data_IF_235372562565
#
_entry.id   IF_235372562565
#
_cell.length_a   1.000
_cell.length_b   1.000
_cell.length_c   1.000
_cell.angle_alpha   90.00
_cell.angle_beta   90.00
_cell.angle_gamma   90.00
#
_symmetry.space_group_name_H-M   'P 1'
#
loop_
_entity.id
_entity.type
_entity.pdbx_description
1 polymer ?
#
# COMPACT_ATOMS: atom_id res chain seq x y z
N UNK A 1 -7.80 33.38 8.55
CA UNK A 1 -7.38 32.81 7.08
C UNK A 1 -8.62 32.76 6.50
N UNK A 2 -8.71 33.29 5.50
CA UNK A 2 -9.62 33.33 4.57
C UNK A 2 -10.18 32.25 4.00
N UNK A 3 -11.70 32.19 4.31
CA UNK A 3 -12.77 30.73 3.32
C UNK A 3 -12.78 30.98 1.87
N UNK A 4 -12.13 30.86 1.53
CA UNK A 4 -11.88 30.33 -0.52
C UNK A 4 -13.79 29.64 -0.26
N UNK A 5 -14.67 30.74 -0.73
CA UNK A 5 -15.58 30.15 -0.77
C UNK A 5 -15.86 29.89 -2.45
N UNK A 6 -16.14 28.45 -3.34
CA UNK A 6 -16.55 28.18 -4.32
C UNK A 6 -17.87 28.43 -4.49
N UNK A 7 -18.02 29.00 -5.77
CA UNK A 7 -19.34 29.53 -6.12
C UNK A 7 -19.90 28.20 -6.73
N UNK A 8 -21.17 27.75 -6.85
CA UNK A 8 -21.87 27.08 -7.09
C UNK A 8 -22.71 27.57 -8.74
N UNK A 9 -22.75 27.04 -9.84
CA UNK A 9 -22.93 27.37 -11.22
C UNK A 9 -23.63 26.09 -11.57
N UNK A 10 -24.93 26.12 -11.45
CA UNK A 10 -25.97 25.34 -12.62
C UNK A 10 -25.80 23.44 -12.53
N UNK A 11 -26.78 23.28 -12.21
CA UNK A 11 -27.77 22.02 -12.31
C UNK A 11 -27.28 20.60 -12.68
N UNK A 12 -26.95 19.83 -11.52
CA UNK A 12 -27.07 18.47 -11.62
C UNK A 12 -26.30 17.60 -10.63
N UNK A 13 -26.70 17.21 -9.56
CA UNK A 13 -25.97 15.96 -8.86
C UNK A 13 -25.45 16.83 -7.81
N UNK A 14 -26.09 16.80 -6.42
CA UNK A 14 -25.28 17.04 -5.53
C UNK A 14 -24.22 15.99 -5.02
N UNK A 15 -23.11 16.82 -5.45
CA UNK A 15 -21.58 15.95 -5.24
C UNK A 15 -21.19 15.36 -3.46
N UNK A 16 -21.66 16.12 -2.73
CA UNK A 16 -21.45 15.96 -1.13
C UNK A 16 -22.86 15.26 -0.56
N UNK A 17 -22.76 13.46 -0.05
CA UNK A 17 -24.26 13.39 0.39
C UNK A 17 -24.29 14.52 1.78
N UNK A 18 -25.54 14.50 2.16
CA UNK A 18 -25.67 15.32 2.83
C UNK A 18 -25.03 15.67 4.59
N UNK A 19 -24.28 16.37 4.72
CA UNK A 19 -23.15 16.30 6.08
C UNK A 19 -22.39 15.79 5.87
N UNK A 20 -21.16 16.02 5.28
CA UNK A 20 -19.73 15.53 5.08
C UNK A 20 -19.46 15.73 7.24
N UNK A 21 -19.32 14.38 7.49
CA UNK A 21 -19.16 14.76 9.05
C UNK A 21 -17.77 14.69 9.90
N UNK A 22 -16.91 14.99 8.57
CA UNK A 22 -15.47 15.84 9.47
C UNK A 22 -14.52 14.84 8.94
N UNK A 23 -14.66 13.49 8.84
CA UNK A 23 -14.13 12.39 8.43
C UNK A 23 -13.23 12.44 7.42
N UNK A 24 -11.85 12.01 7.15
CA UNK A 24 -10.91 11.54 5.99
C UNK A 24 -10.72 10.16 5.62
N UNK A 25 -11.18 9.61 5.01
CA UNK A 25 -10.84 8.21 4.92
C UNK A 25 -9.64 8.11 3.55
N UNK A 26 -8.56 7.08 4.28
CA UNK A 26 -7.07 7.00 3.62
C UNK A 26 -7.38 5.43 3.22
N UNK A 27 -7.17 5.26 2.21
CA UNK A 27 -6.98 3.95 2.01
C UNK A 27 -5.04 3.75 1.47
N UNK A 28 -4.60 2.73 1.84
CA UNK A 28 -3.65 1.98 1.76
C UNK A 28 -3.52 0.96 1.16
N UNK A 29 -3.05 0.83 -0.38
CA UNK A 29 -3.05 0.07 -1.25
C UNK A 29 -1.57 -0.51 -1.91
N UNK A 30 -1.50 -1.78 -1.72
CA UNK A 30 -0.56 -2.50 -2.53
C UNK A 30 -0.98 -2.60 -4.06
N UNK A 31 -0.58 -1.91 -4.33
CA UNK A 31 -0.73 -1.66 -6.34
C UNK A 31 0.07 -2.97 -7.05
N UNK A 32 0.68 -3.92 -6.33
CA UNK A 32 1.72 -5.08 -7.07
C UNK A 32 0.49 -5.94 -6.79
N UNK A 33 -0.75 -5.56 -6.05
CA UNK A 33 -2.08 -6.95 -6.33
C UNK A 33 -2.73 -6.74 -7.19
N UNK A 34 -3.55 -7.56 -7.77
CA UNK A 34 -4.39 -7.41 -9.10
C UNK A 34 -4.01 -7.32 -10.48
N UNK A 35 -2.99 -6.88 -10.36
CA UNK A 35 -1.83 -6.59 -11.75
C UNK A 35 -1.65 -7.72 -12.36
N UNK A 36 -2.08 -7.44 -13.61
CA UNK A 36 -1.86 -8.62 -14.91
C UNK A 36 -0.53 -7.73 -16.07
N UNK A 37 0.55 -8.37 -16.10
CA UNK A 37 1.45 -7.81 -17.19
C UNK A 37 2.71 -7.23 -16.32
N UNK A 38 2.81 -5.74 -16.02
CA UNK A 38 3.76 -5.09 -15.48
C UNK A 38 3.56 -5.01 -14.41
N UNK A 39 3.95 -4.81 -12.86
CA UNK A 39 3.64 -4.71 -11.68
C UNK A 39 4.49 -3.90 -11.24
N UNK A 40 3.60 -2.63 -10.37
CA UNK A 40 4.06 -1.67 -10.45
C UNK A 40 4.88 -2.04 -9.12
N UNK A 41 6.19 -0.96 -8.80
CA UNK A 41 6.67 -0.88 -7.33
C UNK A 41 6.75 -0.54 -6.25
N UNK A 42 5.37 -0.30 -6.18
CA UNK A 42 4.88 0.75 -5.32
C UNK A 42 3.39 0.21 -4.35
N UNK A 43 3.74 0.74 -3.07
CA UNK A 43 2.63 1.27 -2.41
C UNK A 43 1.70 2.10 -1.92
N UNK A 44 0.44 2.75 -2.23
CA UNK A 44 -0.14 3.90 -1.92
C UNK A 44 -1.10 4.22 -1.20
N UNK A 45 -0.53 5.75 -0.70
CA UNK A 45 -1.98 6.25 0.44
C UNK A 45 -2.47 7.12 -0.38
N UNK A 46 -3.90 6.99 -0.77
CA UNK A 46 -4.93 7.68 -1.75
C UNK A 46 -6.13 8.23 -0.55
N UNK A 47 -6.33 9.70 -0.64
CA UNK A 47 -7.48 9.62 0.09
C UNK A 47 -8.84 9.50 -0.75
N UNK A 48 -9.71 9.05 -0.26
CA UNK A 48 -11.13 8.94 -0.56
C UNK A 48 -12.55 9.87 -0.24
N UNK A 49 -12.60 10.81 -1.28
CA UNK A 49 -13.86 11.81 -1.29
C UNK A 49 -14.68 11.25 -1.50
N UNK A 50 -15.34 10.58 -1.58
CA UNK A 50 -16.69 9.81 -2.64
C UNK A 50 -16.56 8.19 -2.70
N UNK A 51 -17.93 7.72 -2.11
CA UNK A 51 -18.19 6.30 -2.46
C UNK A 51 -19.71 6.72 -2.96
N UNK A 52 -19.75 6.26 -4.61
CA UNK A 52 -21.24 5.36 -5.35
C UNK A 52 -20.94 4.26 -5.96
N UNK A 53 -22.35 3.89 -6.27
CA UNK A 53 -22.62 2.57 -7.43
C UNK A 53 -21.72 2.64 -8.45
N UNK A 54 -21.17 3.41 -9.25
CA UNK A 54 -19.91 3.18 -10.01
C UNK A 54 -18.32 3.14 -9.20
N UNK A 55 -18.22 3.12 -8.18
CA UNK A 55 -16.92 2.93 -7.25
C UNK A 55 -16.70 4.15 -6.33
N UNK A 56 -15.21 3.96 -6.13
CA UNK A 56 -14.99 4.99 -4.92
C UNK A 56 -13.60 6.16 -5.43
N UNK A 57 -14.49 7.37 -5.06
CA UNK A 57 -13.49 8.24 -5.43
C UNK A 57 -12.08 8.65 -5.02
N UNK A 58 -11.50 9.08 -5.89
CA UNK A 58 -9.56 9.29 -4.81
C UNK A 58 -9.06 10.24 -5.60
N UNK A 59 -7.71 11.24 -4.83
CA UNK A 59 -7.31 12.13 -4.81
C UNK A 59 -6.05 12.30 -5.99
N UNK A 60 -5.72 10.95 -5.96
CA UNK A 60 -3.75 11.19 -6.87
C UNK A 60 -3.95 10.25 -7.81
N UNK A 61 -4.21 10.23 -8.66
CA UNK A 61 -4.97 11.20 -9.36
C UNK A 61 -6.41 11.66 -8.87
N UNK A 62 -7.33 12.38 -9.71
CA UNK A 62 -8.65 12.62 -9.11
C UNK A 62 -9.22 11.53 -10.22
N UNK A 63 -9.61 10.60 -9.56
CA UNK A 63 -10.19 8.93 -10.26
C UNK A 63 -11.72 8.68 -9.50
N UNK A 64 -12.23 7.80 -9.95
CA UNK A 64 -13.30 6.92 -9.38
C UNK A 64 -12.87 5.99 -10.15
N UNK A 65 -12.16 4.76 -9.06
CA UNK A 65 -12.05 3.02 -9.54
C UNK A 65 -12.97 2.45 -9.08
N UNK A 66 -13.29 1.36 -9.88
CA UNK A 66 -14.56 0.38 -9.76
C UNK A 66 -13.90 -0.62 -8.21
N UNK A 67 -14.98 -1.17 -7.16
CA UNK A 67 -14.67 -1.54 -6.33
C UNK A 67 -13.84 -3.28 -6.41
N UNK A 68 -14.03 -3.71 -7.62
CA UNK A 68 -13.41 -5.24 -8.51
C UNK A 68 -11.96 -4.58 -8.63
N UNK A 69 -11.50 -3.28 -8.82
CA UNK A 69 -9.90 -3.15 -8.89
C UNK A 69 -9.66 -2.95 -8.14
N UNK A 70 -10.24 -1.91 -7.14
CA UNK A 70 -9.77 -1.58 -5.70
C UNK A 70 -9.60 -2.81 -4.73
N UNK A 71 -10.78 -4.00 -4.74
CA UNK A 71 -10.47 -5.04 -3.57
C UNK A 71 -9.50 -5.70 -3.19
N UNK A 72 -8.68 -6.12 -4.55
CA UNK A 72 -7.09 -7.23 -4.78
C UNK A 72 -6.53 -6.16 -3.84
N UNK A 73 -6.16 -5.12 -4.27
CA UNK A 73 -5.08 -3.92 -3.10
C UNK A 73 -5.47 -3.85 -1.76
N UNK A 74 -6.61 -3.54 -1.58
CA UNK A 74 -7.25 -3.32 -0.28
C UNK A 74 -7.08 -4.41 0.26
N UNK A 75 -7.34 -5.95 0.44
CA UNK A 75 -7.12 -6.78 1.16
C UNK A 75 -5.65 -7.81 0.63
N UNK A 76 -4.71 -6.59 0.23
CA UNK A 76 -3.63 -7.61 -0.48
C UNK A 76 -2.84 -7.96 0.94
N UNK A 77 -1.83 -9.10 1.45
CA UNK A 77 -1.18 -9.10 2.25
C UNK A 77 0.11 -8.04 2.48
N UNK A 78 0.56 -7.94 3.43
CA UNK A 78 1.52 -6.90 3.80
C UNK A 78 2.73 -7.40 3.37
N UNK A 79 2.80 -7.42 1.95
CA UNK A 79 3.88 -7.85 1.13
C UNK A 79 4.54 -6.89 0.44
N UNK A 80 5.70 -6.77 -0.23
CA UNK A 80 6.17 -6.02 -1.16
C UNK A 80 7.18 -7.17 -2.11
N UNK A 81 6.73 -7.18 -3.37
CA UNK A 81 7.50 -7.32 -4.58
C UNK A 81 8.47 -6.47 -4.55
N UNK A 82 9.50 -7.26 -5.06
CA UNK A 82 11.29 -6.44 -5.01
C UNK A 82 11.23 -6.98 -6.50
N UNK A 83 11.96 -6.06 -7.85
CA UNK A 83 12.39 -6.84 -8.79
C UNK A 83 13.44 -6.95 -8.74
N UNK A 84 13.93 -8.61 -9.65
CA UNK A 84 15.07 -9.32 -9.75
C UNK A 84 16.32 -8.69 -10.26
N UNK A 85 15.89 -7.22 -11.10
CA UNK A 85 16.95 -6.22 -11.45
C UNK A 85 17.38 -5.36 -10.61
N UNK A 86 16.57 -4.91 -9.54
CA UNK A 86 16.56 -3.83 -8.32
C UNK A 86 17.45 -4.41 -7.63
N UNK A 87 17.90 -5.96 -7.06
CA UNK A 87 18.77 -7.08 -6.39
C UNK A 87 19.72 -7.04 -7.37
N UNK A 88 19.70 -7.67 -8.45
CA UNK A 88 21.47 -7.85 -9.30
C UNK A 88 21.63 -6.68 -9.88
N UNK A 89 21.31 -5.62 -10.00
CA UNK A 89 21.87 -3.73 -9.77
C UNK A 89 22.65 -3.42 -8.71
N UNK A 90 22.36 -4.23 -7.72
CA UNK A 90 23.30 -3.86 -6.99
C UNK A 90 24.01 -5.16 -5.47
N UNK A 91 24.15 -6.25 -6.67
CA UNK A 91 25.19 -7.20 -6.51
C UNK A 91 26.42 -7.05 -7.23
N UNK A 92 27.60 -7.55 -6.25
CA UNK A 92 28.56 -7.63 -6.76
C UNK A 92 29.29 -9.01 -6.75
N UNK A 93 30.11 -9.87 -6.97
CA UNK A 93 31.07 -10.85 -6.23
C UNK A 93 31.69 -10.75 -4.68
N UNK A 94 31.75 -9.19 -4.49
CA UNK A 94 32.33 -9.53 -3.41
C UNK A 94 30.93 -8.57 -2.58
N UNK A 95 29.64 -8.43 -2.89
CA UNK A 95 28.66 -8.52 -1.63
C UNK A 95 28.54 -9.07 -0.70
N UNK A 96 28.34 -8.78 0.65
CA UNK A 96 28.51 -9.88 2.04
C UNK A 96 26.73 -9.39 2.05
N UNK A 97 26.10 -11.35 2.13
CA UNK A 97 25.11 -11.15 2.32
C UNK A 97 24.60 -11.97 3.54
N UNK A 98 25.34 -11.72 4.75
CA UNK A 98 25.86 -11.58 5.86
C UNK A 98 24.62 -10.86 6.88
N UNK A 99 24.13 -9.75 6.47
CA UNK A 99 23.30 -8.65 6.97
C UNK A 99 21.50 -8.91 6.75
N UNK A 100 21.73 -9.43 5.74
CA UNK A 100 19.99 -10.26 5.06
C UNK A 100 19.88 -11.33 6.61
N UNK A 101 20.62 -12.05 7.43
CA UNK A 101 20.29 -12.84 8.47
C UNK A 101 20.13 -12.31 9.79
N UNK A 102 20.22 -11.19 9.88
CA UNK A 102 20.18 -10.49 10.98
C UNK A 102 19.27 -9.20 11.01
N UNK A 103 18.37 -9.07 10.05
CA UNK A 103 17.30 -8.43 10.30
C UNK A 103 16.58 -8.33 11.14
N UNK A 104 16.21 -7.40 12.07
CA UNK A 104 15.79 -7.50 13.07
C UNK A 104 13.89 -7.68 12.74
N UNK A 105 13.24 -7.86 11.85
CA UNK A 105 12.18 -8.01 11.42
C UNK A 105 12.03 -9.65 11.21
N UNK A 106 11.22 -10.66 12.20
CA UNK A 106 11.04 -11.88 11.94
C UNK A 106 10.32 -12.40 10.72
N UNK A 107 10.08 -11.20 10.34
CA UNK A 107 8.75 -11.49 8.86
C UNK A 107 9.70 -11.58 7.77
N UNK A 108 11.14 -11.24 7.86
CA UNK A 108 12.47 -11.69 6.52
C UNK A 108 12.76 -13.15 7.21
N UNK A 109 12.70 -13.41 8.27
CA UNK A 109 13.10 -14.98 8.39
C UNK A 109 11.69 -15.52 7.94
N UNK A 110 10.81 -15.48 8.08
CA UNK A 110 9.77 -16.05 7.66
C UNK A 110 9.82 -16.56 6.40
N UNK A 111 10.14 -14.92 5.46
CA UNK A 111 9.53 -15.16 4.26
C UNK A 111 11.37 -15.85 3.35
N UNK A 112 12.03 -16.08 4.20
CA UNK A 112 13.76 -16.66 4.19
C UNK A 112 14.09 -15.52 2.62
N UNK A 113 13.84 -14.43 3.06
CA UNK A 113 14.62 -13.09 2.20
C UNK A 113 16.34 -13.49 1.45
N UNK A 114 16.70 -13.98 2.50
CA UNK A 114 18.23 -14.69 2.37
C UNK A 114 18.40 -15.75 1.12
N UNK A 115 17.39 -16.58 1.35
CA UNK A 115 17.13 -17.59 0.49
C UNK A 115 16.67 -17.21 -1.00
N UNK A 116 15.89 -16.23 -0.67
CA UNK A 116 15.11 -16.01 -2.36
C UNK A 116 16.12 -15.03 -2.76
N UNK A 117 17.10 -14.79 -2.35
CA UNK A 117 18.42 -13.59 -3.23
C UNK A 117 19.24 -14.06 -3.47
N UNK A 118 19.94 -15.24 -2.44
CA UNK A 118 20.31 -16.30 -2.79
C UNK A 118 20.59 -17.27 -4.33
N UNK A 119 18.86 -17.66 -4.60
CA UNK A 119 18.54 -18.08 -5.75
C UNK A 119 18.35 -17.83 -6.68
N UNK A 120 17.73 -16.22 -6.59
CA UNK A 120 18.18 -15.14 -7.63
C UNK A 120 19.73 -14.96 -8.46
N UNK A 121 20.47 -14.94 -7.31
CA UNK A 121 22.01 -14.43 -8.02
C UNK A 121 22.63 -15.81 -8.85
N UNK A 122 21.82 -17.27 -8.41
CA UNK A 122 22.44 -18.94 -9.06
C UNK A 122 21.89 -18.95 -10.13
N UNK A 123 20.29 -18.52 -10.17
CA UNK A 123 19.69 -18.53 -11.19
C UNK A 123 20.45 -17.47 -12.18
N UNK A 124 20.72 -16.35 -12.12
CA UNK A 124 21.78 -15.26 -12.81
C UNK A 124 22.49 -16.02 -13.09
N UNK A 125 23.49 -16.18 -12.32
CA UNK A 125 25.23 -16.75 -12.79
C UNK A 125 24.59 -18.02 -13.79
N UNK A 126 23.87 -19.19 -13.57
CA UNK A 126 23.65 -20.27 -14.40
C UNK A 126 23.15 -19.86 -15.78
N UNK A 127 22.58 -18.88 -16.39
CA UNK A 127 22.03 -18.15 -17.30
C UNK A 127 22.74 -17.28 -18.36
N UNK A 128 24.12 -17.02 -17.93
CA UNK A 128 25.30 -16.30 -18.34
C UNK A 128 24.82 -15.04 -17.66
N UNK A 129 24.54 -13.95 -17.03
CA UNK A 129 24.41 -12.86 -16.29
C UNK A 129 23.33 -12.14 -16.95
N UNK A 130 22.30 -12.98 -17.51
CA UNK A 130 21.09 -11.89 -18.23
C UNK A 130 20.25 -12.43 -17.51
N UNK A 131 19.38 -10.82 -17.33
CA UNK A 131 18.20 -10.78 -16.19
C UNK A 131 16.69 -11.40 -17.12
N UNK A 132 16.89 -11.02 -18.31
CA UNK A 132 15.46 -10.93 -19.26
C UNK A 132 15.31 -12.88 -19.10
N UNK A 133 17.03 -13.91 -18.87
CA UNK A 133 16.62 -15.11 -19.19
C UNK A 133 16.66 -15.84 -17.07
N UNK A 134 16.34 -14.93 -16.38
CA UNK A 134 16.67 -15.63 -15.01
C UNK A 134 15.01 -15.77 -14.44
N UNK A 135 14.50 -16.74 -13.98
CA UNK A 135 12.99 -17.50 -13.91
C UNK A 135 12.34 -16.78 -13.00
N UNK A 136 12.85 -16.43 -11.66
CA UNK A 136 12.46 -15.69 -10.18
C UNK A 136 12.67 -14.27 -11.12
N UNK A 137 11.11 -13.45 -11.31
CA UNK A 137 11.11 -12.17 -11.87
C UNK A 137 10.99 -11.42 -10.38
N UNK A 138 10.93 -11.67 -8.82
CA UNK A 138 10.25 -10.95 -7.98
C UNK A 138 10.42 -11.79 -6.77
N UNK A 139 11.09 -10.97 -6.26
CA UNK A 139 11.37 -12.03 -4.49
C UNK A 139 10.47 -10.70 -3.56
N UNK A 140 9.84 -11.57 -2.60
CA UNK A 140 9.13 -11.00 -1.65
C UNK A 140 9.62 -10.78 -0.21
N UNK A 141 9.41 -9.30 0.31
CA UNK A 141 9.48 -9.02 1.43
C UNK A 141 8.70 -8.92 2.26
N UNK A 142 8.56 -8.83 3.87
CA UNK A 142 7.24 -8.34 4.49
C UNK A 142 7.53 -6.79 4.29
N UNK A 143 6.28 -6.46 4.00
CA UNK A 143 6.44 -4.34 3.86
C UNK A 143 5.82 -4.10 5.41
N UNK A 144 6.04 -2.08 5.36
CA UNK A 144 6.12 -2.02 6.59
C UNK A 144 4.25 -1.19 6.13
N UNK A 145 3.84 -1.96 5.69
CA UNK A 145 2.17 -1.13 5.09
C UNK A 145 1.17 -2.47 5.32
N UNK A 146 -0.18 -2.16 5.94
CA UNK A 146 -0.86 -2.81 5.99
C UNK A 146 -1.63 -2.25 5.55
N UNK A 147 -2.71 -2.84 3.97
CA UNK A 147 -3.59 -3.17 2.89
C UNK A 147 -4.74 -2.47 3.91
N UNK A 148 -5.49 -1.35 3.55
CA UNK A 148 -7.19 -1.63 4.07
C UNK A 148 -7.42 0.20 4.26
N UNK A 149 -8.60 0.72 4.97
CA UNK A 149 -8.28 1.74 4.92
C UNK A 149 -8.72 2.77 6.52
N UNK A 150 -7.47 3.68 6.93
CA UNK A 150 -7.58 4.11 7.84
C UNK A 150 -8.78 5.93 7.89
N UNK A 151 -9.42 5.86 8.93
CA UNK A 151 -10.65 7.02 8.94
C UNK A 151 -10.05 7.96 9.85
N UNK A 152 -9.48 9.24 9.60
CA UNK A 152 -9.38 10.28 10.54
C UNK A 152 -10.08 10.85 10.73
N UNK A 153 -10.44 11.22 11.65
CA UNK A 153 -11.15 12.73 11.99
C UNK A 153 -10.47 13.87 13.38
N UNK A 154 -10.72 14.85 13.18
CA UNK A 154 -10.47 16.12 13.75
C UNK A 154 -11.62 15.61 15.29
N UNK A 155 -9.88 15.56 16.62
CA UNK A 155 -10.91 15.54 18.06
C UNK A 155 -11.76 16.49 17.79
N UNK A 156 -12.94 15.67 18.56
CA UNK A 156 -13.90 16.94 19.36
C UNK A 156 -15.37 17.32 18.12
N UNK A 157 -14.87 16.66 16.74
CA UNK A 157 -15.54 16.68 15.81
C UNK A 157 -16.96 15.55 16.10
N UNK A 158 -17.91 15.60 15.42
CA UNK A 158 -19.29 14.47 15.22
C UNK A 158 -18.22 13.03 14.97
N UNK A 159 -17.81 13.40 13.45
CA UNK A 159 -16.74 11.96 13.37
C UNK A 159 -15.80 11.34 13.82
N UNK A 160 -15.47 12.24 14.56
CA UNK A 160 -14.52 11.36 15.95
C UNK A 160 -15.14 11.11 16.95
N UNK A 161 -16.11 11.83 17.41
CA UNK A 161 -17.28 11.11 18.48
C UNK A 161 -18.14 9.39 17.52
N UNK A 162 -17.81 9.77 16.48
CA UNK A 162 -18.62 8.32 16.10
C UNK A 162 -17.63 7.00 15.65
N UNK A 163 -16.59 7.47 15.43
CA UNK A 163 -15.12 7.10 15.00
C UNK A 163 -14.94 5.79 16.78
N UNK A 164 -15.32 6.73 18.08
CA UNK A 164 -14.09 6.29 19.36
C UNK A 164 -15.79 5.44 19.57
N UNK A 165 -16.94 5.56 19.20
CA UNK A 165 -18.25 4.59 20.00
C UNK A 165 -18.07 3.46 18.31
N UNK A 166 -17.62 3.07 17.74
CA UNK A 166 -17.44 2.35 16.66
C UNK A 166 -16.74 1.13 16.86
N UNK A 167 -17.36 -0.04 17.68
CA UNK A 167 -15.99 -0.82 18.54
C UNK A 167 -16.13 -1.82 17.29
N UNK A 168 -16.56 -2.02 15.62
CA UNK A 168 -16.06 -2.85 14.92
C UNK A 168 -14.89 -1.74 14.32
N UNK A 169 -14.53 -0.98 14.85
CA UNK A 169 -13.13 0.11 14.19
C UNK A 169 -11.93 -0.33 15.10
N UNK A 170 -11.02 -0.84 14.39
CA UNK A 170 -9.93 -0.92 16.15
C UNK A 170 -9.22 0.40 15.71
N UNK A 171 -9.18 1.26 17.00
CA UNK A 171 -8.28 2.33 17.10
C UNK A 171 -6.75 2.02 17.18
N UNK A 172 -5.81 2.91 16.42
CA UNK A 172 -4.89 2.74 15.95
C UNK A 172 -4.08 3.42 17.50
N UNK A 173 -3.51 2.43 18.49
CA UNK A 173 -2.85 3.17 19.60
C UNK A 173 -1.50 3.82 19.25
N UNK A 174 -1.30 5.14 19.49
CA UNK A 174 -0.12 5.13 18.94
C UNK A 174 1.41 5.09 20.27
N UNK A 175 0.19 4.49 21.22
CA UNK A 175 1.75 4.15 22.84
C UNK A 175 1.69 2.49 22.46
N UNK A 176 0.89 1.76 21.41
CA UNK A 176 1.68 0.49 20.87
C UNK A 176 2.54 0.86 19.90
N UNK A 177 4.14 0.88 20.87
CA UNK A 177 5.16 0.66 19.94
C UNK A 177 4.91 -0.85 19.66
N UNK A 178 4.59 -1.90 18.67
CA UNK A 178 5.49 -2.99 18.91
C UNK A 178 6.56 -2.73 19.34
N UNK A 179 6.80 -3.37 20.30
CA UNK A 179 8.22 -3.95 20.70
C UNK A 179 8.80 -4.68 19.43
N UNK A 180 9.63 -4.21 18.20
CA UNK A 180 10.67 -4.68 17.75
C UNK A 180 11.54 -4.97 18.21
#
# INVERSE_FOLDING_TARGET
>A
MERVGYKDDSEGGRFWPPKYLGAVPIATLNLQAGCEGDIPDAWHHQMIFGVSPRGVFMCNPVECVPETNLWPRLRSPSTLLVRTRDVLSRFSPCTDLTPLLHVPDERFHTYNVFGQVVNVIREWRAVGWSEERTRTRHLRIPASYESGVTVAALVGSEAHWRLTHAPQLPTLNPHVKDDI
#
